data_IF_543054307534
#
_entry.id   IF_543054307534
#
_cell.length_a   1.000
_cell.length_b   1.000
_cell.length_c   1.000
_cell.angle_alpha   90.00
_cell.angle_beta   90.00
_cell.angle_gamma   90.00
#
_symmetry.space_group_name_H-M   'P 1'
#
loop_
_entity.id
_entity.type
_entity.pdbx_description
1 polymer ?
#
# COMPACT_ATOMS: atom_id res chain seq x y z
N UNK A 1 6.79 -24.02 20.06
CA UNK A 1 7.10 -23.96 18.62
C UNK A 1 7.26 -22.66 17.65
N UNK A 2 5.88 -22.92 17.26
CA UNK A 2 5.62 -22.09 16.55
C UNK A 2 5.07 -20.86 16.98
N UNK A 3 4.81 -21.20 18.21
CA UNK A 3 4.63 -19.70 18.80
C UNK A 3 5.43 -19.07 18.89
N UNK A 4 6.64 -19.38 18.54
CA UNK A 4 7.83 -18.75 18.47
C UNK A 4 8.00 -18.04 17.96
N UNK A 5 7.65 -18.03 16.40
CA UNK A 5 7.67 -17.24 15.49
C UNK A 5 6.98 -16.04 16.02
N UNK A 6 5.81 -16.07 16.51
CA UNK A 6 4.55 -15.01 16.83
C UNK A 6 5.60 -14.18 17.80
N UNK A 7 5.92 -14.62 18.85
CA UNK A 7 6.81 -14.16 19.76
C UNK A 7 7.58 -13.10 19.25
N UNK A 8 8.35 -13.68 18.10
CA UNK A 8 9.49 -12.95 17.83
C UNK A 8 8.85 -11.87 17.02
N UNK A 9 7.62 -12.07 16.08
CA UNK A 9 7.33 -10.66 15.59
C UNK A 9 6.68 -9.72 16.54
N UNK A 10 6.36 -10.14 17.73
CA UNK A 10 5.79 -9.30 18.86
C UNK A 10 7.04 -8.67 19.03
N UNK A 11 7.92 -9.64 19.20
CA UNK A 11 9.14 -8.40 20.14
C UNK A 11 9.89 -7.63 19.58
N UNK A 12 9.76 -7.19 17.83
CA UNK A 12 10.56 -6.67 17.96
C UNK A 12 9.78 -5.14 17.57
N UNK A 13 10.66 -4.76 17.35
CA UNK A 13 10.27 -3.08 18.19
C UNK A 13 9.43 -2.66 16.88
N UNK A 14 8.41 -1.87 17.45
CA UNK A 14 7.51 -1.30 16.06
C UNK A 14 8.47 -0.19 15.19
N UNK A 15 8.04 -0.41 13.60
CA UNK A 15 8.93 0.61 13.20
C UNK A 15 8.30 2.35 13.27
N UNK A 16 9.67 2.90 12.90
CA UNK A 16 9.43 4.47 13.51
C UNK A 16 10.80 4.78 12.75
N UNK A 17 10.83 6.31 12.21
CA UNK A 17 11.65 6.80 11.61
C UNK A 17 12.16 6.16 10.19
N UNK A 18 13.52 5.95 10.18
CA UNK A 18 14.19 6.05 9.25
C UNK A 18 13.68 3.88 8.90
N UNK A 19 13.58 3.46 9.66
CA UNK A 19 13.11 2.12 9.91
C UNK A 19 11.97 1.81 8.83
N UNK A 20 10.64 2.85 9.08
CA UNK A 20 9.47 2.94 8.68
C UNK A 20 9.83 3.27 6.88
N UNK A 21 10.44 4.04 6.98
CA UNK A 21 10.48 4.57 5.86
C UNK A 21 11.73 3.30 4.78
N UNK A 22 12.27 2.77 5.33
CA UNK A 22 13.13 1.66 4.23
C UNK A 22 11.74 0.49 3.94
N UNK A 23 10.72 -0.04 4.99
CA UNK A 23 10.27 -0.77 4.79
C UNK A 23 8.84 -0.38 3.61
N UNK A 24 8.86 0.80 3.99
CA UNK A 24 8.08 1.50 2.61
C UNK A 24 8.25 1.44 1.17
N UNK A 25 10.02 1.72 0.93
CA UNK A 25 10.49 1.91 0.10
C UNK A 25 10.33 0.17 -0.46
N UNK A 26 10.69 -0.25 0.57
CA UNK A 26 10.48 -1.85 0.30
C UNK A 26 9.72 -2.66 -0.38
N UNK A 27 8.36 -2.53 0.02
CA UNK A 27 6.96 -2.40 -0.18
C UNK A 27 6.98 -1.88 -2.05
N UNK A 28 7.10 -1.02 -1.86
CA UNK A 28 7.11 -0.11 -3.33
C UNK A 28 8.52 -0.46 -3.99
N UNK A 29 9.39 -1.25 -3.95
CA UNK A 29 10.00 -1.37 -4.88
C UNK A 29 9.28 -3.22 -5.78
N UNK A 30 8.78 -3.41 -4.72
CA UNK A 30 8.02 -4.77 -5.29
C UNK A 30 6.75 -4.84 -6.40
N UNK A 31 5.81 -3.85 -5.98
CA UNK A 31 4.89 -3.55 -6.66
C UNK A 31 4.61 -2.11 -6.29
N UNK A 32 3.04 -1.67 -7.31
CA UNK A 32 2.84 -0.36 -6.84
C UNK A 32 1.43 -0.79 -5.69
N UNK A 33 1.16 -0.17 -4.86
CA UNK A 33 0.79 -0.33 -3.74
C UNK A 33 -0.77 1.40 -3.75
N UNK A 34 -1.93 1.29 -3.80
CA UNK A 34 -3.17 2.70 -3.47
C UNK A 34 -2.31 3.12 -2.11
N UNK A 35 -2.33 4.07 -2.00
CA UNK A 35 -2.48 5.11 -0.67
C UNK A 35 -2.82 4.10 0.47
N UNK A 36 -4.41 3.26 0.16
CA UNK A 36 -4.89 2.67 1.27
C UNK A 36 -4.32 1.89 1.30
N UNK A 37 -4.01 0.99 0.62
CA UNK A 37 -3.16 -0.41 0.92
C UNK A 37 -1.74 0.33 1.38
N UNK A 38 -1.06 0.78 1.34
CA UNK A 38 0.14 1.30 1.64
C UNK A 38 0.49 1.62 2.79
N UNK A 39 -0.89 2.69 3.63
CA UNK A 39 -1.14 2.53 4.63
C UNK A 39 -1.57 1.19 5.75
N UNK A 40 -2.26 0.32 5.54
CA UNK A 40 -2.76 -0.61 5.71
C UNK A 40 -1.39 -1.26 6.53
N UNK A 41 -0.69 -1.77 5.29
CA UNK A 41 0.47 -2.44 5.24
C UNK A 41 1.71 -1.73 6.35
N UNK A 42 1.83 -0.58 6.18
CA UNK A 42 2.66 0.20 7.00
C UNK A 42 2.27 -0.16 8.51
N UNK A 43 1.01 0.01 8.81
CA UNK A 43 0.49 0.10 9.95
C UNK A 43 0.21 -1.05 11.40
N UNK A 44 0.40 -2.14 10.16
CA UNK A 44 0.32 -3.39 10.87
C UNK A 44 1.76 -3.37 12.06
N UNK A 45 2.75 -2.54 11.87
CA UNK A 45 4.41 -2.43 11.92
C UNK A 45 4.50 -1.26 12.94
N UNK A 46 4.17 -0.41 12.52
CA UNK A 46 4.39 0.83 12.84
C UNK A 46 4.24 1.36 14.42
N UNK A 47 4.97 1.92 15.08
CA UNK A 47 4.52 2.70 16.24
C UNK A 47 3.72 3.48 16.32
N UNK A 48 3.61 4.36 15.24
CA UNK A 48 2.40 5.63 15.06
C UNK A 48 2.13 5.92 14.14
N UNK A 49 0.28 5.64 14.37
CA UNK A 49 -0.18 5.57 12.93
C UNK A 49 -0.34 7.04 11.80
N UNK A 50 -0.03 7.77 12.53
CA UNK A 50 0.30 9.24 12.36
C UNK A 50 1.61 9.66 11.08
N UNK A 51 2.42 9.09 12.23
CA UNK A 51 3.56 8.61 11.45
C UNK A 51 3.58 8.27 9.53
N UNK A 52 2.68 6.80 9.87
CA UNK A 52 2.69 5.93 8.64
C UNK A 52 2.09 6.97 7.79
N UNK A 53 0.91 7.84 7.89
CA UNK A 53 0.03 8.76 7.00
C UNK A 53 0.59 9.85 6.47
N UNK A 54 1.48 10.40 7.66
CA UNK A 54 2.68 11.50 6.93
C UNK A 54 3.66 10.99 5.84
N UNK A 55 4.11 9.58 6.33
CA UNK A 55 5.25 9.02 5.45
C UNK A 55 4.51 8.74 3.78
N UNK A 56 3.35 8.18 4.25
CA UNK A 56 2.57 7.98 2.80
C UNK A 56 2.31 9.07 1.89
N UNK A 57 1.86 10.10 2.67
CA UNK A 57 1.54 11.50 1.71
C UNK A 57 2.76 11.83 1.27
N UNK A 58 4.04 11.76 1.96
CA UNK A 58 5.39 12.11 1.25
C UNK A 58 5.54 11.61 -0.01
N UNK A 59 5.61 10.39 0.58
CA UNK A 59 5.98 9.51 -0.52
C UNK A 59 4.72 9.41 -2.31
N UNK A 60 3.73 9.94 -1.89
CA UNK A 60 2.99 10.52 -2.68
C UNK A 60 3.55 11.79 -3.63
N UNK A 61 3.38 12.51 -2.84
CA UNK A 61 4.22 13.91 -3.41
C UNK A 61 5.48 13.53 -4.17
N UNK A 62 6.07 12.55 -3.29
CA UNK A 62 7.62 12.60 -4.28
C UNK A 62 6.90 11.30 -5.64
N UNK A 63 5.94 10.80 -5.47
CA UNK A 63 6.01 10.28 -7.11
C UNK A 63 6.03 8.29 -6.26
N UNK A 64 6.77 8.46 -5.43
CA UNK A 64 7.20 7.11 -5.29
C UNK A 64 6.02 6.21 -5.20
N UNK A 65 4.80 6.96 -4.55
CA UNK A 65 3.68 6.27 -4.78
C UNK A 65 2.74 6.82 -5.03
N UNK A 66 1.58 6.14 -6.18
CA UNK A 66 0.42 6.63 -7.11
C UNK A 66 -0.43 5.92 -7.24
N UNK A 67 -1.71 6.28 -6.66
CA UNK A 67 -2.89 5.37 -6.91
C UNK A 67 -3.46 5.82 -8.41
N UNK A 68 -3.12 6.89 -8.93
CA UNK A 68 -3.27 6.68 -10.42
C UNK A 68 -2.46 5.73 -11.28
N UNK A 69 -1.09 5.45 -10.69
CA UNK A 69 -0.42 4.45 -11.66
C UNK A 69 -1.22 3.03 -11.23
N UNK A 70 -1.31 3.08 -10.36
CA UNK A 70 -2.36 1.93 -9.86
C UNK A 70 -3.51 1.48 -10.69
N UNK A 71 -4.50 2.55 -10.50
CA UNK A 71 -5.31 2.80 -11.27
C UNK A 71 -5.18 2.32 -12.99
N UNK A 72 -4.41 3.14 -13.72
CA UNK A 72 -3.99 2.93 -14.35
C UNK A 72 -3.30 0.89 -15.05
N UNK A 73 -2.81 0.22 -14.01
CA UNK A 73 -1.87 -0.81 -14.51
C UNK A 73 -3.68 -1.73 -13.56
N UNK A 74 -4.37 -1.29 -13.04
CA UNK A 74 -5.66 -1.88 -12.94
C UNK A 74 -6.59 -2.23 -14.46
N UNK A 75 -6.62 -0.70 -14.68
CA UNK A 75 -7.75 -0.71 -16.15
C UNK A 75 -7.18 -1.62 -17.03
N UNK A 76 -5.77 -1.62 -17.16
CA UNK A 76 -4.94 -2.06 -18.31
C UNK A 76 -4.80 -3.80 -18.43
N UNK A 77 -5.21 -4.25 -17.20
CA UNK A 77 -5.16 -5.25 -16.54
C UNK A 77 -6.66 -5.76 -16.81
N UNK A 78 -7.66 -5.25 -16.33
CA UNK A 78 -8.76 -5.68 -16.46
C UNK A 78 -9.39 -5.46 -18.19
N UNK A 79 -8.83 -4.48 -19.06
CA UNK A 79 -9.28 -4.85 -20.26
C UNK A 79 -8.54 -5.85 -21.16
N UNK A 80 -7.25 -6.08 -20.74
CA UNK A 80 -6.80 -7.02 -21.72
C UNK A 80 -7.23 -8.60 -20.89
N UNK A 81 -7.97 -8.70 -19.63
CA UNK A 81 -8.97 -9.79 -19.59
C UNK A 81 -10.57 -9.57 -20.27
N UNK A 82 -11.01 -9.17 -20.98
CA UNK A 82 -12.09 -8.39 -21.49
C UNK A 82 -13.38 -8.32 -20.19
N UNK A 83 -12.76 -7.80 -19.32
CA UNK A 83 -13.54 -7.10 -18.19
C UNK A 83 -14.60 -6.35 -18.89
N UNK A 84 -15.77 -5.81 -18.47
CA UNK A 84 -16.60 -4.58 -18.68
C UNK A 84 -16.49 -3.59 -17.64
N UNK A 85 -16.79 -2.13 -17.74
CA UNK A 85 -16.26 -1.25 -17.00
C UNK A 85 -17.12 -1.24 -15.77
N UNK A 86 -17.96 -1.87 -15.66
CA UNK A 86 -18.70 -2.13 -14.34
C UNK A 86 -17.36 -3.27 -13.22
N UNK A 87 -16.89 -3.89 -13.83
CA UNK A 87 -16.26 -4.85 -13.06
C UNK A 87 -15.03 -4.15 -12.45
N UNK A 88 -14.40 -3.38 -13.46
CA UNK A 88 -12.84 -2.49 -13.63
C UNK A 88 -13.37 -1.59 -12.01
N UNK A 89 -14.75 -1.00 -12.21
CA UNK A 89 -15.12 0.32 -11.13
C UNK A 89 -14.77 -0.30 -9.97
N UNK A 90 -15.67 -1.46 -9.72
CA UNK A 90 -15.70 -2.58 -8.63
C UNK A 90 -14.22 -2.54 -7.81
N UNK A 91 -13.53 -2.98 -9.18
CA UNK A 91 -11.90 -3.10 -8.42
C UNK A 91 -11.77 -2.08 -8.03
N UNK A 92 -11.83 -0.99 -8.82
CA UNK A 92 -11.17 0.56 -8.36
C UNK A 92 -11.73 0.45 -6.88
N UNK A 93 -13.27 0.55 -6.56
CA UNK A 93 -13.38 0.71 -5.36
C UNK A 93 -13.07 -0.18 -4.27
N UNK A 94 -12.57 -1.01 -4.55
CA UNK A 94 -12.02 -2.58 -3.51
C UNK A 94 -10.39 -1.87 -2.94
N UNK A 95 -10.12 -0.80 -4.06
CA UNK A 95 -8.54 -0.86 -3.28
C UNK A 95 -8.64 0.77 -3.07
N UNK A 96 -10.02 1.51 -3.07
CA UNK A 96 -10.01 2.59 -2.31
C UNK A 96 -9.70 3.12 -3.06
N UNK A 97 -9.36 3.84 -4.44
CA UNK A 97 -9.57 4.38 -5.19
C UNK A 97 -10.56 4.96 -5.74
N UNK A 98 -10.08 6.33 -5.95
CA UNK A 98 -11.29 7.30 -6.45
C UNK A 98 -11.55 7.03 -7.90
N UNK A 99 -12.68 6.87 -8.62
CA UNK A 99 -12.80 6.78 -9.80
C UNK A 99 -13.56 7.60 -10.49
N UNK A 100 -12.32 7.94 -11.20
CA UNK A 100 -12.63 9.59 -11.95
C UNK A 100 -11.40 9.77 -13.11
N UNK A 101 -11.22 8.67 -13.41
CA UNK A 101 -10.28 8.33 -14.98
C UNK A 101 -10.86 8.08 -15.86
#
# INVERSE_FOLDING_TARGET
MFKRNDEQSQQRPPLTGQRLRSYAFALLTRRDYSKAELIEKLARYAQNIEEVKQLVEELSEQNYQSDQRVAEQMLASQIRKGKGQKRIQQALKTKQIENDL
#
